data_IF_419862207077
#
_entry.id   IF_419862207077
#
_cell.length_a   1.000
_cell.length_b   1.000
_cell.length_c   1.000
_cell.angle_alpha   90.00
_cell.angle_beta   90.00
_cell.angle_gamma   90.00
#
_symmetry.space_group_name_H-M   'P 1'
#
loop_
_entity.id
_entity.type
_entity.pdbx_description
1 polymer ?
#
# COMPACT_ATOMS: atom_id res chain seq x y z
N UNK A 1 -48.65 25.55 12.49
CA UNK A 1 -48.76 23.89 11.71
C UNK A 1 -48.02 23.04 12.33
N UNK A 2 -48.53 22.25 13.22
CA UNK A 2 -48.17 21.11 14.17
C UNK A 2 -47.44 19.87 13.14
N UNK A 3 -46.25 19.50 12.80
CA UNK A 3 -45.66 18.67 12.27
C UNK A 3 -45.81 17.29 12.49
N UNK A 4 -46.43 16.48 11.45
CA UNK A 4 -47.16 14.77 12.20
C UNK A 4 -45.51 14.26 12.49
N UNK A 5 -45.37 13.78 13.44
CA UNK A 5 -44.55 13.12 14.16
C UNK A 5 -44.03 11.55 13.18
N UNK A 6 -44.60 11.21 12.11
CA UNK A 6 -44.40 10.01 11.30
C UNK A 6 -43.72 10.56 10.10
N UNK A 7 -43.85 11.52 10.25
CA UNK A 7 -42.97 12.63 8.85
C UNK A 7 -41.79 12.82 9.05
N UNK A 8 -41.31 13.54 10.57
CA UNK A 8 -40.17 13.46 11.64
C UNK A 8 -39.00 11.70 11.35
N UNK A 9 -40.05 11.09 11.87
CA UNK A 9 -39.55 9.83 11.57
C UNK A 9 -38.77 9.20 10.65
N UNK A 10 -39.80 9.63 9.30
CA UNK A 10 -39.61 8.95 7.75
C UNK A 10 -38.29 9.65 7.20
N UNK A 11 -38.33 11.45 8.06
CA UNK A 11 -37.12 12.08 7.11
C UNK A 11 -35.50 11.54 8.55
N UNK A 12 -36.09 11.25 9.54
CA UNK A 12 -34.77 10.90 10.10
C UNK A 12 -34.21 9.31 9.63
N UNK A 13 -34.56 8.51 8.87
CA UNK A 13 -34.95 7.64 8.31
C UNK A 13 -34.21 7.49 6.84
N UNK A 14 -34.33 8.62 6.04
CA UNK A 14 -33.82 8.54 5.10
C UNK A 14 -32.41 9.27 5.11
N UNK A 15 -32.31 10.20 6.41
CA UNK A 15 -31.06 10.78 6.29
C UNK A 15 -29.81 9.76 6.24
N UNK A 16 -30.21 8.61 7.79
CA UNK A 16 -29.39 7.40 8.12
C UNK A 16 -29.09 6.51 6.78
N UNK A 17 -30.28 6.72 6.27
CA UNK A 17 -29.50 5.76 5.01
C UNK A 17 -28.56 6.51 3.86
N UNK A 18 -28.68 7.55 3.84
CA UNK A 18 -27.76 8.67 2.84
C UNK A 18 -26.66 8.41 3.30
N UNK A 19 -26.47 8.85 5.03
CA UNK A 19 -25.14 8.03 5.43
C UNK A 19 -24.16 6.94 5.59
N UNK A 20 -25.15 6.64 5.80
CA UNK A 20 -24.47 4.53 5.71
C UNK A 20 -23.99 4.59 4.19
N UNK A 21 -24.50 4.92 3.41
CA UNK A 21 -23.80 4.95 2.18
C UNK A 21 -22.80 5.39 1.02
N UNK A 22 -22.45 6.55 2.18
CA UNK A 22 -21.42 7.12 2.08
C UNK A 22 -20.08 6.58 3.14
N UNK A 23 -20.48 5.93 4.04
CA UNK A 23 -19.52 5.33 4.36
C UNK A 23 -19.13 4.08 4.58
N UNK A 24 -19.79 3.65 3.23
CA UNK A 24 -19.54 2.19 2.54
C UNK A 24 -18.75 2.25 1.43
N UNK A 25 -19.28 3.73 1.05
CA UNK A 25 -18.35 3.99 -0.32
C UNK A 25 -16.91 4.93 0.41
N UNK A 26 -16.89 5.38 1.20
CA UNK A 26 -15.29 5.63 1.97
C UNK A 26 -14.35 4.80 2.28
N UNK A 27 -15.00 3.91 2.90
CA UNK A 27 -14.50 2.63 3.63
C UNK A 27 -13.83 1.67 2.21
N UNK A 28 -14.31 1.50 1.05
CA UNK A 28 -14.56 0.73 -0.08
C UNK A 28 -13.32 1.14 -0.64
N UNK A 29 -13.58 2.73 -0.84
CA UNK A 29 -12.10 3.66 -1.44
C UNK A 29 -10.73 3.34 -0.45
N UNK A 30 -11.01 3.34 0.53
CA UNK A 30 -9.96 3.39 1.91
C UNK A 30 -8.86 2.21 1.63
N UNK A 31 -9.96 0.94 1.66
CA UNK A 31 -9.47 -0.18 1.07
C UNK A 31 -8.78 -0.99 -0.30
N UNK A 32 -9.00 0.10 -1.00
CA UNK A 32 -8.38 0.27 -1.99
C UNK A 32 -7.02 0.52 -2.50
N UNK A 33 -7.19 1.58 -1.47
CA UNK A 33 -5.86 2.31 -1.19
C UNK A 33 -4.64 1.86 -0.38
N UNK A 34 -4.79 1.23 0.61
CA UNK A 34 -4.71 0.74 1.36
C UNK A 34 -4.01 -1.14 0.61
N UNK A 35 -5.01 -1.52 0.57
CA UNK A 35 -4.51 -2.59 -0.87
C UNK A 35 -3.56 -1.95 -1.99
N UNK A 36 -3.90 -1.30 -2.28
CA UNK A 36 -2.49 -0.46 -3.47
C UNK A 36 -1.09 -0.57 -2.94
N UNK A 37 -1.41 -0.11 -1.38
CA UNK A 37 -0.28 -0.04 -1.26
C UNK A 37 0.84 -0.84 -0.29
N UNK A 38 0.00 -1.99 -0.14
CA UNK A 38 0.52 -3.10 0.10
C UNK A 38 1.26 -4.10 -0.80
N UNK A 39 0.52 -4.10 -1.90
CA UNK A 39 1.15 -4.98 -3.15
C UNK A 39 2.18 -4.07 -3.99
N UNK A 40 2.30 -2.53 -3.42
CA UNK A 40 3.72 -1.85 -4.57
C UNK A 40 4.80 -2.47 -3.11
N UNK A 41 4.73 -2.50 -1.91
CA UNK A 41 5.61 -2.46 -1.16
C UNK A 41 6.34 -3.98 -1.36
N UNK A 42 5.48 -5.23 -1.71
CA UNK A 42 5.18 -6.49 -1.48
C UNK A 42 6.22 -6.64 -2.75
N UNK A 43 5.78 -5.46 -4.14
CA UNK A 43 6.69 -5.89 -5.00
C UNK A 43 7.83 -5.21 -5.09
N UNK A 44 8.54 -4.04 -4.51
CA UNK A 44 9.57 -3.70 -4.30
C UNK A 44 10.11 -4.55 -3.01
N UNK A 45 10.16 -5.27 -2.66
CA UNK A 45 10.55 -6.45 -1.40
C UNK A 45 11.21 -7.44 -2.71
N UNK A 46 9.89 -8.28 -3.55
CA UNK A 46 10.85 -8.90 -4.80
C UNK A 46 12.05 -8.54 -5.59
N UNK A 47 11.73 -7.18 -5.82
CA UNK A 47 12.77 -6.62 -7.21
C UNK A 47 14.10 -6.94 -6.14
N UNK A 48 14.08 -6.09 -4.80
CA UNK A 48 14.91 -6.38 -3.78
C UNK A 48 15.90 -7.36 -3.91
N UNK A 49 14.86 -8.80 -3.75
CA UNK A 49 15.46 -10.27 -3.70
C UNK A 49 17.21 -10.67 -4.34
N UNK A 50 17.04 -10.41 -5.97
CA UNK A 50 18.26 -10.68 -6.86
C UNK A 50 19.51 -9.50 -6.34
N UNK A 51 19.21 -8.42 -5.98
CA UNK A 51 19.88 -7.48 -5.40
C UNK A 51 20.66 -8.21 -4.01
N UNK A 52 19.92 -8.17 -3.36
CA UNK A 52 19.81 -9.03 -1.94
C UNK A 52 21.33 -10.41 -2.07
N UNK A 53 20.60 -11.01 -3.19
CA UNK A 53 21.06 -12.48 -3.46
C UNK A 53 22.70 -12.01 -3.94
N UNK A 54 22.99 -10.70 -5.04
CA UNK A 54 24.40 -10.50 -5.37
C UNK A 54 25.08 -9.75 -4.34
N UNK A 55 24.59 -8.98 -3.59
CA UNK A 55 25.03 -8.54 -2.14
C UNK A 55 25.95 -9.81 -1.11
N UNK A 56 24.83 -10.65 -1.02
CA UNK A 56 25.44 -11.90 0.12
C UNK A 56 26.59 -12.49 -0.85
N UNK A 57 26.59 -12.82 -2.19
CA UNK A 57 27.55 -13.46 -3.39
C UNK A 57 28.78 -12.74 -2.41
N UNK A 58 29.03 -11.23 -2.88
CA UNK A 58 29.80 -10.30 -3.01
C UNK A 58 30.13 -10.14 -1.36
N UNK A 59 29.25 -10.35 -0.25
CA UNK A 59 29.92 -10.46 0.54
C UNK A 59 30.82 -11.64 1.06
N UNK A 60 30.63 -12.96 0.49
CA UNK A 60 31.46 -14.21 0.95
C UNK A 60 32.42 -13.65 0.18
N UNK A 61 32.57 -13.14 -0.96
CA UNK A 61 33.99 -13.20 -1.74
C UNK A 61 35.19 -12.45 -0.93
N UNK A 62 34.16 -11.18 -0.38
CA UNK A 62 35.46 -9.63 0.08
C UNK A 62 35.19 -9.99 1.37
N UNK A 63 34.34 -10.82 2.12
CA UNK A 63 34.26 -10.94 3.78
C UNK A 63 34.13 -9.13 4.36
N UNK A 64 33.83 -8.41 3.52
CA UNK A 64 33.30 -6.62 4.08
C UNK A 64 32.38 -5.89 3.84
N UNK A 65 31.51 -5.75 4.76
CA UNK A 65 30.40 -5.51 4.48
C UNK A 65 30.16 -3.78 4.27
N UNK A 66 31.31 -3.33 3.86
CA UNK A 66 31.34 -2.12 3.46
C UNK A 66 31.17 -2.49 1.74
N UNK A 67 32.02 -3.53 1.23
CA UNK A 67 31.90 -4.08 -0.41
C UNK A 67 30.57 -4.25 -0.46
N UNK A 68 30.13 -5.20 0.47
CA UNK A 68 28.41 -5.82 0.09
C UNK A 68 27.58 -4.89 -0.02
N UNK A 69 27.76 -3.77 0.97
CA UNK A 69 26.44 -2.46 0.86
C UNK A 69 26.75 -2.16 -0.38
N UNK A 70 28.09 -1.31 -1.21
CA UNK A 70 28.04 -0.95 -2.66
C UNK A 70 27.46 -1.90 -3.52
N UNK A 71 27.99 -3.28 -3.45
CA UNK A 71 27.19 -3.76 -4.32
C UNK A 71 25.97 -4.01 -4.31
N UNK A 72 25.02 -3.89 -3.08
CA UNK A 72 23.61 -4.03 -3.05
C UNK A 72 23.08 -3.00 -3.14
N UNK A 73 23.60 -1.70 -3.32
CA UNK A 73 23.34 -0.74 -3.83
C UNK A 73 23.24 -0.35 -5.37
N UNK A 74 24.38 -0.77 -6.03
CA UNK A 74 24.42 -0.87 -7.35
C UNK A 74 23.75 -1.90 -8.01
N UNK A 75 23.04 -2.34 -7.56
CA UNK A 75 22.65 -3.97 -8.33
C UNK A 75 20.97 -3.10 -7.64
N UNK A 76 20.67 -2.79 -6.46
CA UNK A 76 19.40 -2.06 -6.57
C UNK A 76 18.72 -1.26 -7.71
N UNK A 77 19.97 -0.62 -7.70
CA UNK A 77 19.56 0.88 -8.87
C UNK A 77 19.48 0.26 -9.88
N UNK A 78 20.17 -1.02 -10.46
CA UNK A 78 20.32 -1.20 -11.84
C UNK A 78 18.36 -1.98 -11.98
N UNK A 79 18.64 -2.94 -10.78
CA UNK A 79 17.11 -3.72 -11.14
C UNK A 79 15.79 -2.79 -10.96
N UNK A 80 16.25 -1.45 -10.45
CA UNK A 80 14.93 -0.27 -10.24
C UNK A 80 14.87 -0.24 -11.81
N UNK A 81 15.92 0.28 -12.73
CA UNK A 81 15.93 0.50 -13.92
C UNK A 81 16.14 -0.09 -14.86
N UNK A 82 16.18 -1.12 -14.57
CA UNK A 82 15.73 -2.32 -15.77
C UNK A 82 14.50 -2.29 -15.82
N UNK A 83 13.59 -2.40 -14.52
CA UNK A 83 12.27 -2.54 -14.74
C UNK A 83 11.19 -1.95 -14.95
N UNK A 84 11.80 -0.20 -15.00
CA UNK A 84 11.17 0.99 -15.65
C UNK A 84 11.31 0.63 -17.33
#
# INVERSE_FOLDING_TARGET
MVLNKNVIYGLMHFKILEVSSLFDLLGLIGLIIIGLVIIFVVRLLFVLIPAALVAFVVWFFTRSLWWAGVAFLVIAALSIFKKL
#
